data_IF_304167971240
#
_entry.id   IF_304167971240
#
_cell.length_a   1.000
_cell.length_b   1.000
_cell.length_c   1.000
_cell.angle_alpha   90.00
_cell.angle_beta   90.00
_cell.angle_gamma   90.00
#
_symmetry.space_group_name_H-M   'P 1'
#
loop_
_entity.id
_entity.type
_entity.pdbx_description
1 polymer ?
#
# COMPACT_ATOMS: atom_id res chain seq x y z
N UNK A 1 9.05 11.59 17.56
CA UNK A 1 7.84 11.08 16.70
C UNK A 1 6.72 12.30 16.39
N UNK A 2 6.11 13.10 17.24
CA UNK A 2 5.08 14.03 17.23
C UNK A 2 5.02 14.58 15.66
N UNK A 3 5.91 14.96 15.08
CA UNK A 3 6.31 16.08 14.05
C UNK A 3 5.73 15.22 12.57
N UNK A 4 6.38 14.10 12.50
CA UNK A 4 5.70 12.63 11.53
C UNK A 4 3.52 12.83 10.92
N UNK A 5 3.58 12.64 12.53
CA UNK A 5 1.78 12.35 12.33
C UNK A 5 1.39 13.62 12.18
N UNK A 6 1.53 15.08 13.32
CA UNK A 6 0.99 16.22 12.69
C UNK A 6 1.54 16.71 11.35
N UNK A 7 2.71 16.28 10.72
CA UNK A 7 2.76 16.65 9.50
C UNK A 7 1.63 16.22 8.03
N UNK A 8 1.46 14.71 8.59
CA UNK A 8 1.07 14.16 7.77
C UNK A 8 -1.28 14.54 7.67
N UNK A 9 -1.30 14.71 9.08
CA UNK A 9 -2.53 15.06 9.19
C UNK A 9 -3.02 16.68 8.64
N UNK A 10 -1.65 17.49 8.67
CA UNK A 10 -2.12 18.75 7.86
C UNK A 10 -2.06 18.71 6.46
N UNK A 11 -1.50 17.76 5.90
CA UNK A 11 -1.23 17.68 4.35
C UNK A 11 -2.44 17.26 4.11
N UNK A 12 -3.06 16.10 4.60
CA UNK A 12 -4.37 15.37 4.17
C UNK A 12 -5.42 16.75 4.88
N UNK A 13 -5.94 16.90 5.77
CA UNK A 13 -6.94 17.81 6.16
C UNK A 13 -7.72 18.97 4.93
N UNK A 14 -7.25 19.22 4.23
CA UNK A 14 -7.64 20.12 2.86
C UNK A 14 -7.96 19.28 1.75
N UNK A 15 -7.67 17.77 1.75
CA UNK A 15 -7.05 17.72 0.14
C UNK A 15 -8.17 16.24 0.37
N UNK A 16 -8.50 15.75 1.43
CA UNK A 16 -9.25 14.32 1.44
C UNK A 16 -10.65 14.31 0.69
N UNK A 17 -11.53 15.23 0.53
CA UNK A 17 -12.91 15.17 -0.50
C UNK A 17 -12.40 14.92 -2.18
N UNK A 18 -11.65 16.01 -2.33
CA UNK A 18 -11.31 15.79 -3.99
C UNK A 18 -10.44 14.65 -4.20
N UNK A 19 -9.35 14.49 -3.17
CA UNK A 19 -8.73 13.11 -3.30
C UNK A 19 -9.28 12.07 -3.34
N UNK A 20 -10.29 11.52 -2.85
CA UNK A 20 -11.19 10.23 -3.17
C UNK A 20 -11.77 9.93 -4.49
N UNK A 21 -12.03 11.36 -4.87
CA UNK A 21 -12.88 11.02 -6.08
C UNK A 21 -12.56 10.91 -7.30
N UNK A 22 -11.08 11.83 -7.40
CA UNK A 22 -10.41 11.89 -8.49
C UNK A 22 -9.31 10.60 -8.36
N UNK A 23 -8.58 9.80 -7.39
CA UNK A 23 -7.96 8.83 -7.00
C UNK A 23 -8.69 7.37 -7.94
N UNK A 24 -9.59 7.40 -8.02
CA UNK A 24 -10.01 6.28 -8.68
C UNK A 24 -9.80 5.99 -10.33
N UNK A 25 -9.68 7.42 -10.97
CA UNK A 25 -8.84 7.25 -12.32
C UNK A 25 -7.86 7.51 -12.57
N UNK A 26 -6.76 7.64 -11.63
CA UNK A 26 -5.15 7.41 -12.07
C UNK A 26 -4.30 6.60 -10.99
N UNK A 27 -5.28 5.59 -9.90
CA UNK A 27 -4.26 4.81 -9.75
C UNK A 27 -4.54 3.99 -10.21
N UNK A 28 -4.21 3.31 -11.11
CA UNK A 28 -4.11 2.14 -11.85
C UNK A 28 -3.69 1.25 -11.86
N UNK A 29 -4.24 -0.32 -11.45
CA UNK A 29 -3.82 -1.59 -11.16
C UNK A 29 -4.07 -1.79 -10.26
N UNK A 30 -4.60 -0.99 -9.00
CA UNK A 30 -5.13 -1.53 -7.89
C UNK A 30 -6.39 -3.17 -7.89
N UNK A 31 -7.10 -3.20 -8.82
CA UNK A 31 -7.77 -3.42 -8.87
C UNK A 31 -7.30 -5.16 -9.17
N UNK A 32 -6.33 -4.76 -10.20
CA UNK A 32 -5.12 -5.84 -10.52
C UNK A 32 -4.70 -6.94 -9.78
N UNK A 33 -4.23 -5.90 -8.72
CA UNK A 33 -3.31 -6.20 -7.91
C UNK A 33 -3.91 -7.08 -6.78
N UNK A 34 -5.93 -6.50 -6.37
CA UNK A 34 -6.64 -7.37 -5.58
C UNK A 34 -6.68 -8.76 -6.26
N UNK A 35 -7.15 -8.85 -7.58
CA UNK A 35 -7.18 -10.12 -7.76
C UNK A 35 -5.83 -10.65 -7.94
N UNK A 36 -4.70 -10.36 -8.06
CA UNK A 36 -3.14 -11.36 -8.08
C UNK A 36 -3.04 -12.14 -6.85
N UNK A 37 -3.21 -11.07 -5.75
CA UNK A 37 -3.21 -11.90 -4.30
C UNK A 37 -3.71 -13.18 -3.88
N UNK A 38 -5.20 -13.40 -4.73
CA UNK A 38 -5.51 -14.93 -4.30
C UNK A 38 -6.17 -15.73 -3.44
N UNK A 39 -6.83 -14.52 -2.03
CA UNK A 39 -6.87 -14.12 -0.70
C UNK A 39 -7.46 -15.81 -0.71
N UNK A 40 -6.82 -16.22 0.83
CA UNK A 40 -7.57 -17.90 0.36
C UNK A 40 -8.53 -17.35 2.10
N UNK A 41 -9.17 -18.49 2.33
CA UNK A 41 -9.97 -18.16 4.14
C UNK A 41 -9.15 -18.38 4.94
N UNK A 42 -9.08 -17.68 6.32
CA UNK A 42 -8.76 -17.27 7.51
C UNK A 42 -7.05 -16.61 7.20
N UNK A 43 -6.82 -16.24 6.15
CA UNK A 43 -5.58 -15.57 5.97
C UNK A 43 -5.85 -13.75 6.11
N UNK A 44 -4.86 -13.49 7.04
CA UNK A 44 -4.40 -11.90 7.70
C UNK A 44 -3.82 -11.25 6.44
N UNK A 45 -4.49 -10.23 5.86
CA UNK A 45 -3.42 -9.50 5.00
C UNK A 45 -4.07 -8.27 5.65
N UNK A 46 -2.44 -7.33 5.46
CA UNK A 46 -2.48 -6.18 5.91
C UNK A 46 -2.17 -5.02 4.43
N UNK A 47 -3.16 -3.98 4.56
CA UNK A 47 -2.51 -2.85 3.48
C UNK A 47 -1.77 -1.66 4.53
N UNK A 48 -0.45 -1.22 4.17
CA UNK A 48 0.34 -0.28 4.67
C UNK A 48 0.07 0.76 3.80
N UNK A 49 -0.29 2.07 4.69
CA UNK A 49 -1.09 3.04 4.18
C UNK A 49 -2.61 3.05 3.86
N UNK A 50 -3.30 2.44 3.89
CA UNK A 50 -4.57 2.28 3.65
C UNK A 50 -5.55 3.38 3.15
N UNK A 51 -5.14 5.07 3.54
CA UNK A 51 -5.67 5.84 3.27
C UNK A 51 -7.32 6.02 3.61
N UNK A 52 -8.21 5.77 3.09
CA UNK A 52 -9.60 5.42 3.21
C UNK A 52 -9.94 4.45 2.88
N UNK A 53 -9.48 3.09 3.00
CA UNK A 53 -9.77 1.78 3.35
C UNK A 53 -10.47 1.34 2.14
N UNK A 54 -10.35 2.28 0.66
CA UNK A 54 -11.18 1.60 -0.37
C UNK A 54 -10.95 0.06 -0.59
N UNK A 55 -9.39 -0.56 -0.64
CA UNK A 55 -9.51 -1.55 -1.20
C UNK A 55 -9.82 -2.74 -0.15
N UNK A 56 -9.40 -2.57 1.25
CA UNK A 56 -10.02 -3.29 2.16
C UNK A 56 -11.18 -3.91 2.16
N UNK A 57 -12.07 -2.52 2.00
CA UNK A 57 -13.78 -2.80 1.77
C UNK A 57 -13.69 -3.79 0.34
N UNK A 58 -13.06 -3.33 -0.13
CA UNK A 58 -13.37 -4.61 -1.50
C UNK A 58 -13.26 -5.90 -1.57
N UNK A 59 -11.77 -6.18 -0.90
CA UNK A 59 -11.50 -7.39 -0.32
C UNK A 59 -12.17 -8.16 1.19
N UNK A 60 -12.57 -7.18 1.96
CA UNK A 60 -13.76 -7.81 2.87
C UNK A 60 -14.52 -8.14 2.46
N UNK A 61 -15.51 -7.34 1.40
CA UNK A 61 -16.50 -7.89 1.19
C UNK A 61 -16.18 -9.05 0.12
N UNK A 62 -15.29 -9.05 -0.80
CA UNK A 62 -14.74 -10.66 -1.56
C UNK A 62 -14.85 -11.82 -0.96
N UNK A 63 -14.28 -11.44 0.36
CA UNK A 63 -13.51 -12.82 1.14
C UNK A 63 -13.84 -12.38 2.27
N UNK A 64 -15.04 -13.01 2.93
CA UNK A 64 -15.97 -12.90 3.85
C UNK A 64 -14.79 -13.63 5.37
N UNK A 65 -14.91 -14.81 4.61
CA UNK A 65 -13.39 -15.42 5.98
C UNK A 65 -12.01 -15.36 5.98
N UNK A 66 -11.33 -13.95 5.37
CA UNK A 66 -10.10 -13.02 5.68
C UNK A 66 -9.98 -12.42 6.68
N UNK A 67 -9.13 -11.69 6.69
CA UNK A 67 -9.41 -10.89 7.90
C UNK A 67 -8.23 -9.87 7.39
N UNK A 68 -8.28 -8.35 7.17
CA UNK A 68 -8.03 -7.41 6.22
C UNK A 68 -7.42 -6.32 7.57
N UNK A 69 -6.50 -5.80 7.54
CA UNK A 69 -5.99 -5.03 8.60
C UNK A 69 -5.62 -3.85 7.16
N UNK A 70 -5.75 -2.34 8.02
CA UNK A 70 -4.98 -1.33 7.95
C UNK A 70 -4.42 -0.73 8.73
N UNK A 71 -3.53 0.20 7.92
CA UNK A 71 -2.83 0.84 9.11
C UNK A 71 -2.35 1.99 7.90
N UNK A 72 -2.56 3.34 8.54
CA UNK A 72 -2.12 4.61 8.18
C UNK A 72 -1.85 5.50 9.24
N UNK A 73 -0.55 6.92 8.68
CA UNK A 73 -0.11 7.63 9.98
C UNK A 73 -1.02 8.64 10.55
N UNK A 74 -2.08 8.89 8.95
CA UNK A 74 -3.05 9.77 9.59
C UNK A 74 -4.21 9.05 10.25
N UNK A 75 -4.38 9.98 11.54
CA UNK A 75 -5.73 9.86 12.42
C UNK A 75 -7.02 10.14 11.84
N UNK A 76 -6.67 11.40 10.63
CA UNK A 76 -8.20 11.79 10.13
C UNK A 76 -8.64 11.05 8.95
N UNK A 77 -7.28 10.39 7.97
CA UNK A 77 -7.58 8.96 7.11
C UNK A 77 -8.35 7.80 7.66
N UNK A 78 -7.86 7.27 9.01
CA UNK A 78 -8.74 5.97 9.74
C UNK A 78 -10.00 6.28 9.82
N UNK A 79 -10.38 7.68 10.37
CA UNK A 79 -11.13 7.68 10.81
C UNK A 79 -12.41 8.27 9.74
N UNK A 80 -12.26 8.55 8.92
CA UNK A 80 -12.88 8.28 7.55
C UNK A 80 -13.00 6.99 6.72
N UNK A 81 -12.10 6.33 7.32
CA UNK A 81 -11.93 4.47 6.61
C UNK A 81 -12.93 3.93 7.58
N UNK A 82 -12.77 4.12 8.93
CA UNK A 82 -14.11 3.22 10.10
C UNK A 82 -15.36 3.90 9.81
N UNK A 83 -15.85 5.35 9.60
CA UNK A 83 -16.51 5.44 9.18
C UNK A 83 -17.45 4.87 7.92
N UNK A 84 -16.59 4.08 6.86
CA UNK A 84 -17.03 3.60 5.75
C UNK A 84 -16.95 1.93 6.01
N UNK A 85 -16.21 1.56 7.33
CA UNK A 85 -16.28 -0.12 7.14
C UNK A 85 -17.76 0.09 8.03
N UNK A 86 -17.74 0.87 8.90
CA UNK A 86 -19.16 0.85 9.71
C UNK A 86 -20.09 0.58 8.87
N UNK A 87 -20.46 1.90 8.37
CA UNK A 87 -21.71 1.64 7.18
C UNK A 87 -21.80 0.54 6.71
N UNK A 88 -20.88 -0.32 6.55
CA UNK A 88 -20.89 -1.46 5.60
C UNK A 88 -21.03 -2.85 6.42
N UNK A 89 -21.04 -2.66 7.54
CA UNK A 89 -20.62 -3.94 8.61
C UNK A 89 -19.57 -4.76 7.97
N UNK A 90 -18.42 -4.12 8.11
CA UNK A 90 -17.78 -5.30 7.69
C UNK A 90 -16.95 -5.39 9.37
N UNK A 91 -17.55 -6.69 9.65
CA UNK A 91 -16.66 -7.24 11.03
C UNK A 91 -15.03 -7.58 10.80
N UNK A 92 -14.30 -7.96 9.43
CA UNK A 92 -13.02 -8.76 9.42
C UNK A 92 -12.38 -7.57 8.65
N UNK A 93 -12.55 -6.23 9.51
CA UNK A 93 -11.86 -5.01 9.21
C UNK A 93 -11.33 -4.78 10.19
N UNK A 94 -10.01 -4.31 10.44
CA UNK A 94 -9.38 -3.65 11.70
C UNK A 94 -8.40 -2.97 11.09
N UNK A 95 -8.08 -1.57 11.77
CA UNK A 95 -7.32 -0.03 11.32
C UNK A 95 -7.25 0.15 12.65
N UNK A 96 -5.71 0.46 11.90
CA UNK A 96 -4.74 1.32 13.24
C UNK A 96 -4.12 2.17 13.23
N UNK A 97 -3.46 3.31 13.58
CA UNK A 97 -2.70 4.52 13.23
C UNK A 97 -1.39 4.33 13.56
N UNK A 98 -0.39 3.89 12.75
CA UNK A 98 0.85 3.36 12.91
C UNK A 98 1.99 3.86 11.97
N UNK A 99 2.80 3.66 11.96
CA UNK A 99 3.91 4.12 11.24
C UNK A 99 4.87 2.71 10.10
N UNK A 100 4.82 3.02 9.24
CA UNK A 100 5.24 2.01 7.96
C UNK A 100 6.61 0.92 8.61
N UNK A 101 7.50 1.79 8.88
CA UNK A 101 8.75 1.14 9.42
C UNK A 101 8.99 0.67 11.05
N UNK A 102 7.50 0.66 11.46
CA UNK A 102 7.92 0.06 13.26
C UNK A 102 6.84 -0.40 13.95
N UNK A 103 5.36 -0.38 12.94
CA UNK A 103 4.25 -1.06 13.36
C UNK A 103 4.90 -2.58 13.68
N UNK A 104 4.40 -3.70 14.25
CA UNK A 104 4.59 -5.07 14.45
C UNK A 104 2.80 -5.68 14.29
N UNK A 105 2.95 -7.04 13.94
CA UNK A 105 1.67 -7.62 13.39
C UNK A 105 1.37 -7.78 15.44
N UNK A 106 2.15 -8.41 16.14
CA UNK A 106 1.67 -8.35 17.79
C UNK A 106 1.17 -7.28 18.54
N UNK A 107 2.22 -5.63 18.54
CA UNK A 107 1.40 -4.93 19.39
C UNK A 107 0.64 -3.66 19.12
N UNK A 108 0.28 -4.07 17.85
CA UNK A 108 -0.58 -3.08 16.64
C UNK A 108 -1.91 -3.86 16.53
N UNK A 109 -1.83 -4.72 16.16
CA UNK A 109 -2.76 -5.67 15.94
C UNK A 109 -3.55 -6.88 16.13
N UNK A 110 -2.89 -7.48 17.59
CA UNK A 110 -3.03 -8.17 18.86
C UNK A 110 -2.94 -9.65 17.74
N UNK A 111 -2.19 -10.26 17.03
CA UNK A 111 -2.18 -11.02 16.35
C UNK A 111 -0.94 -11.95 16.93
N UNK A 112 -0.94 -13.58 17.13
CA UNK A 112 -0.09 -14.43 17.34
C UNK A 112 0.98 -15.00 16.16
N UNK A 113 0.78 -14.58 15.37
CA UNK A 113 1.27 -14.63 14.12
C UNK A 113 1.42 -13.83 13.21
N UNK A 114 2.51 -13.46 12.06
CA UNK A 114 2.59 -12.92 11.11
C UNK A 114 1.54 -12.90 9.85
N UNK A 115 1.58 -11.59 9.47
CA UNK A 115 1.08 -11.46 7.96
C UNK A 115 0.74 -12.82 6.78
N UNK A 116 -0.32 -12.97 6.38
CA UNK A 116 0.29 -13.74 5.10
C UNK A 116 0.21 -13.46 3.85
N UNK A 117 -0.38 -11.92 3.47
CA UNK A 117 0.25 -11.06 2.76
C UNK A 117 0.06 -9.73 3.26
N UNK A 118 1.05 -9.13 2.85
CA UNK A 118 1.07 -7.09 3.12
C UNK A 118 1.24 -6.57 1.66
N UNK A 119 0.81 -5.49 1.71
CA UNK A 119 0.32 -4.97 0.52
C UNK A 119 0.73 -3.04 0.54
N UNK A 120 1.18 -2.25 -0.20
CA UNK A 120 1.90 -1.14 -0.54
C UNK A 120 0.65 -0.69 -1.69
N UNK A 121 -0.23 0.21 -1.47
CA UNK A 121 -1.17 0.64 -2.67
C UNK A 121 -1.13 1.85 -2.76
N UNK A 122 -0.21 2.68 -4.24
CA UNK A 122 0.55 3.63 -4.05
C UNK A 122 0.44 4.72 -3.17
N UNK A 123 1.43 3.85 -1.75
CA UNK A 123 2.10 4.32 -0.42
C UNK A 123 2.83 4.87 -0.45
N UNK A 124 3.92 3.46 -1.06
CA UNK A 124 5.45 3.75 -0.45
C UNK A 124 5.74 4.82 -1.78
N UNK A 125 5.04 5.30 -2.54
CA UNK A 125 6.01 6.64 -3.18
C UNK A 125 6.10 7.95 -2.20
N UNK A 126 5.01 7.47 -1.11
CA UNK A 126 4.81 8.66 -0.32
C UNK A 126 5.62 8.93 1.01
N UNK A 127 6.04 7.30 1.34
CA UNK A 127 6.31 7.27 2.75
C UNK A 127 8.32 7.69 2.47
N UNK A 128 9.17 8.25 3.73
CA UNK A 128 10.13 8.77 3.39
C UNK A 128 11.04 7.54 3.87
N UNK A 129 10.67 6.94 5.09
CA UNK A 129 11.71 6.03 5.41
C UNK A 129 10.93 4.54 4.49
N UNK A 130 10.89 4.75 3.28
CA UNK A 130 10.36 3.48 2.28
C UNK A 130 11.48 2.23 2.36
N UNK A 131 12.36 2.32 2.80
CA UNK A 131 13.39 1.29 3.09
C UNK A 131 12.97 0.07 3.88
N UNK A 132 13.23 0.81 5.12
CA UNK A 132 12.65 0.74 6.33
C UNK A 132 11.36 0.15 6.48
N UNK A 133 10.53 0.53 5.63
CA UNK A 133 9.38 0.09 5.82
C UNK A 133 9.05 -1.33 4.99
N UNK A 134 10.01 -1.41 4.17
CA UNK A 134 9.70 -2.74 3.11
C UNK A 134 10.20 -3.72 4.02
N UNK A 135 11.43 -3.48 4.71
CA UNK A 135 12.35 -4.12 5.97
C UNK A 135 11.16 -4.69 7.04
N UNK A 136 10.59 -3.80 7.58
CA UNK A 136 9.63 -4.14 8.31
C UNK A 136 8.16 -5.00 8.30
N UNK A 137 8.20 -4.80 6.77
CA UNK A 137 7.11 -5.56 5.87
C UNK A 137 7.35 -7.25 5.87
N UNK A 138 8.99 -7.38 5.29
CA UNK A 138 8.99 -8.38 5.66
C UNK A 138 9.30 -8.97 6.84
N UNK A 139 9.75 -8.48 8.06
CA UNK A 139 9.93 -8.82 9.38
C UNK A 139 8.37 -9.59 10.22
N UNK A 140 7.32 -8.72 9.59
CA UNK A 140 5.97 -9.02 10.01
C UNK A 140 5.44 -9.97 8.89
N UNK A 141 6.24 -10.47 7.69
CA UNK A 141 5.47 -11.43 6.78
C UNK A 141 5.92 -12.78 7.29
N UNK A 142 5.17 -13.78 7.16
CA UNK A 142 5.18 -15.51 6.99
C UNK A 142 6.36 -15.41 6.00
N UNK A 143 7.05 -16.59 6.27
CA UNK A 143 7.98 -17.30 4.97
C UNK A 143 7.22 -17.76 4.11
N UNK A 144 7.63 -18.29 2.75
CA UNK A 144 7.16 -18.27 1.38
C UNK A 144 6.11 -17.47 1.31
N UNK A 145 5.44 -16.33 1.83
CA UNK A 145 4.56 -15.59 1.80
C UNK A 145 5.14 -14.52 0.72
N UNK A 146 4.13 -13.87 0.12
CA UNK A 146 4.28 -12.64 -0.40
C UNK A 146 3.76 -10.72 0.01
N UNK A 147 4.87 -9.75 -0.04
CA UNK A 147 4.35 -8.65 -0.27
C UNK A 147 4.08 -7.95 -1.48
N UNK A 148 3.63 -7.31 -1.80
CA UNK A 148 3.11 -6.82 -2.56
C UNK A 148 3.34 -4.87 -2.71
N UNK A 149 3.64 -4.20 -3.58
CA UNK A 149 3.43 -3.13 -4.42
C UNK A 149 3.14 -2.49 -5.35
N UNK A 150 2.24 -2.16 -5.49
CA UNK A 150 1.48 -1.19 -6.75
C UNK A 150 1.88 0.28 -6.45
N UNK A 151 2.24 0.74 -7.80
CA UNK A 151 2.55 2.22 -8.05
C UNK A 151 2.72 2.48 -8.86
N UNK A 152 3.40 4.19 -9.11
CA UNK A 152 4.13 4.82 -10.62
C UNK A 152 4.89 4.25 -10.85
N UNK A 153 5.18 3.66 -12.26
CA UNK A 153 6.68 3.64 -12.91
C UNK A 153 6.96 4.54 -13.50
N UNK A 154 8.14 4.47 -14.44
CA UNK A 154 8.89 5.28 -15.20
C UNK A 154 8.14 6.00 -16.04
N UNK A 155 7.04 5.59 -16.62
CA UNK A 155 6.50 5.81 -17.78
C UNK A 155 7.07 5.83 -19.02
N UNK A 156 8.33 5.17 -18.89
CA UNK A 156 8.67 5.31 -20.61
C UNK A 156 8.58 5.04 -21.86
N UNK A 157 7.10 3.97 -22.09
CA UNK A 157 6.96 3.74 -23.28
C UNK A 157 5.48 4.58 -23.00
N UNK A 158 4.74 5.81 -22.26
CA UNK A 158 4.09 6.53 -22.90
C UNK A 158 4.36 8.04 -23.83
N UNK A 159 3.63 8.36 -24.36
CA UNK A 159 3.78 9.41 -25.33
C UNK A 159 4.43 10.95 -24.44
N UNK A 160 5.70 11.25 -25.10
CA UNK A 160 6.33 12.78 -24.24
C UNK A 160 5.70 13.82 -24.08
N UNK A 161 4.81 13.71 -24.96
CA UNK A 161 3.77 15.10 -24.22
C UNK A 161 2.95 15.02 -22.97
N UNK A 162 2.13 13.34 -23.06
CA UNK A 162 1.67 13.06 -21.97
C UNK A 162 2.48 12.30 -20.68
N UNK A 163 3.19 12.25 -20.75
CA UNK A 163 4.56 12.18 -19.48
C UNK A 163 4.82 13.58 -19.21
N UNK A 164 5.19 14.30 -19.97
CA UNK A 164 5.18 15.74 -19.50
C UNK A 164 3.95 16.55 -18.57
N UNK A 165 2.67 16.14 -18.98
CA UNK A 165 1.26 16.60 -18.41
C UNK A 165 1.38 15.42 -16.93
N UNK A 166 1.69 14.15 -17.21
CA UNK A 166 0.95 13.54 -15.68
C UNK A 166 2.46 13.82 -15.04
N UNK A 167 3.63 14.11 -15.03
CA UNK A 167 4.45 14.51 -14.44
C UNK A 167 4.53 15.50 -14.02
N UNK A 168 4.00 16.43 -14.33
CA UNK A 168 3.68 17.98 -13.84
C UNK A 168 2.55 17.76 -12.56
N UNK A 169 1.51 17.04 -12.88
CA UNK A 169 0.36 16.89 -12.17
C UNK A 169 1.07 16.46 -11.09
N UNK A 170 1.66 15.20 -10.99
CA UNK A 170 1.98 13.75 -10.46
C UNK A 170 2.72 15.15 -9.20
N UNK A 171 3.36 15.90 -9.51
CA UNK A 171 4.59 16.97 -8.77
C UNK A 171 3.87 17.66 -7.88
N UNK A 172 2.45 18.10 -7.86
CA UNK A 172 1.50 18.65 -7.25
C UNK A 172 1.48 18.14 -6.03
N UNK A 173 1.42 16.81 -6.52
CA UNK A 173 0.71 15.94 -4.93
C UNK A 173 2.02 15.61 -4.35
N UNK A 174 3.25 16.22 -4.45
CA UNK A 174 4.55 15.16 -4.03
C UNK A 174 4.38 14.12 -4.39
N UNK A 175 3.91 13.52 -4.81
CA UNK A 175 4.29 11.87 -5.57
C UNK A 175 5.68 12.21 -6.24
N UNK A 176 6.45 11.37 -5.76
CA UNK A 176 7.75 10.76 -6.49
C UNK A 176 8.12 9.52 -7.31
N UNK A 177 7.70 9.04 -7.97
CA UNK A 177 8.43 7.62 -8.35
C UNK A 177 9.96 7.35 -7.77
N UNK A 178 9.93 6.45 -6.88
CA UNK A 178 11.19 6.29 -6.27
C UNK A 178 11.88 4.89 -6.73
N UNK A 179 12.69 5.99 -7.62
CA UNK A 179 13.54 5.40 -9.02
C UNK A 179 14.80 3.62 -8.52
N UNK A 180 14.99 4.10 -6.93
CA UNK A 180 15.90 3.49 -6.01
C UNK A 180 14.77 1.96 -5.71
N UNK A 181 13.48 2.11 -5.78
CA UNK A 181 12.92 0.99 -5.36
C UNK A 181 12.59 -0.38 -6.17
N UNK A 182 12.87 -0.51 -7.12
CA UNK A 182 12.98 -1.69 -7.90
C UNK A 182 14.83 -2.03 -7.79
N UNK A 183 15.71 -1.51 -8.27
CA UNK A 183 16.79 -1.59 -7.60
C UNK A 183 16.95 -2.35 -6.16
N UNK A 184 16.92 -1.43 -5.02
CA UNK A 184 16.63 -2.09 -3.94
C UNK A 184 15.75 -3.52 -3.62
N UNK A 185 14.96 -3.69 -4.38
CA UNK A 185 14.01 -5.45 -4.10
C UNK A 185 14.78 -6.08 -5.04
N UNK A 186 15.67 -5.95 -5.95
CA UNK A 186 16.71 -6.32 -6.63
C UNK A 186 17.71 -6.91 -5.57
N UNK A 187 18.21 -6.14 -5.18
CA UNK A 187 19.46 -5.95 -4.04
C UNK A 187 19.02 -6.99 -3.01
N UNK A 188 17.73 -7.09 -2.17
CA UNK A 188 16.99 -8.18 -1.43
C UNK A 188 16.87 -9.23 -1.77
N UNK A 189 16.49 -9.78 -3.27
CA UNK A 189 16.70 -10.55 -3.77
C UNK A 189 18.17 -11.63 -3.86
N UNK A 190 18.84 -10.80 -4.14
CA UNK A 190 20.39 -11.15 -4.57
C UNK A 190 20.78 -11.58 -3.26
N UNK A 191 20.60 -10.71 -2.19
CA UNK A 191 20.53 -11.50 -0.74
C UNK A 191 20.00 -12.52 -0.94
N UNK A 192 19.24 -13.21 -1.04
CA UNK A 192 18.46 -14.45 -0.81
C UNK A 192 17.46 -14.38 0.29
N UNK A 193 16.81 -13.38 0.22
CA UNK A 193 15.78 -12.76 1.16
C UNK A 193 14.25 -13.01 0.65
N UNK A 194 14.53 -13.60 -0.67
CA UNK A 194 13.01 -13.96 -1.69
C UNK A 194 13.56 -13.69 -2.87
N UNK A 195 12.25 -14.05 -3.53
CA UNK A 195 12.13 -13.91 -4.98
C UNK A 195 11.59 -13.04 -5.88
N UNK A 196 11.58 -11.93 -6.69
CA UNK A 196 11.57 -10.91 -7.21
C UNK A 196 10.41 -10.70 -8.26
N UNK A 197 9.20 -10.61 -8.78
CA UNK A 197 8.86 -10.26 -9.78
C UNK A 197 8.18 -9.09 -9.72
N UNK A 198 8.46 -8.66 -11.29
CA UNK A 198 7.74 -6.78 -11.44
C UNK A 198 7.01 -7.00 -13.07
N UNK A 199 5.79 -6.84 -12.62
CA UNK A 199 5.05 -6.52 -14.12
C UNK A 199 4.49 -4.87 -14.21
N UNK A 200 5.26 -4.77 -15.52
CA UNK A 200 4.62 -3.37 -15.88
C UNK A 200 3.37 -3.40 -16.39
N UNK A 201 2.55 -2.17 -15.81
CA UNK A 201 1.12 -1.84 -16.24
C UNK A 201 0.71 -0.60 -17.24
N UNK A 202 0.22 -1.24 -18.35
CA UNK A 202 -0.53 0.24 -19.04
C UNK A 202 0.73 1.29 -19.70
N UNK A 203 1.51 0.64 -20.45
CA UNK A 203 2.63 1.07 -21.12
C UNK A 203 3.71 1.78 -20.23
N UNK A 204 3.88 0.97 -19.10
CA UNK A 204 4.76 1.72 -17.78
C UNK A 204 4.38 2.68 -17.02
N UNK A 205 2.69 2.67 -16.81
CA UNK A 205 2.42 3.98 -16.12
C UNK A 205 2.26 3.64 -14.83
N UNK A 206 2.43 2.41 -13.96
CA UNK A 206 2.11 1.76 -12.85
C UNK A 206 3.37 0.38 -13.09
N UNK A 207 3.01 -0.36 -11.84
CA UNK A 207 4.06 -1.92 -11.84
C UNK A 207 3.40 -2.43 -10.78
N UNK A 208 3.13 -3.81 -10.79
CA UNK A 208 2.96 -4.70 -9.56
C UNK A 208 4.35 -5.31 -9.53
N UNK A 209 5.07 -5.47 -8.09
CA UNK A 209 5.90 -6.18 -7.93
C UNK A 209 5.55 -6.89 -6.83
N UNK A 210 5.49 -7.69 -6.95
CA UNK A 210 5.50 -9.14 -6.10
C UNK A 210 7.09 -9.73 -5.59
N UNK A 211 7.26 -9.39 -4.06
CA UNK A 211 8.63 -9.98 -3.26
C UNK A 211 7.79 -11.43 -2.50
N UNK A 212 8.32 -12.65 -3.01
CA UNK A 212 8.00 -13.79 -2.26
C UNK A 212 9.05 -14.31 -1.41
N UNK A 213 9.02 -14.10 -0.09
CA UNK A 213 9.80 -14.25 1.16
C UNK A 213 10.23 -15.31 0.90
N UNK A 214 11.86 -15.52 1.51
CA UNK A 214 12.34 -17.03 1.58
C UNK A 214 11.72 -17.80 2.78
#
# INVERSE_FOLDING_TARGET
MSNAFENMDRMYRHQRYFYDLTRKYYLLGRDKLITQMNVKAGENILEVGCGTARNLIILARKYKSANFFGLDASSEMLKTSQEKVDAQNLENVQLQVALADTFTFQKTFGLDSPFDAIYFSYSISMIPTWRESIQNALDNLKSGRSFYIVDFYDQADLPNWFQKILQSWLKQFHVKYPKELLPHLKTLEKQGLGKLLVTPLYRRYAFIAEFRKS
#
